data_IF_248097985747
#
_entry.id   IF_248097985747
#
_cell.length_a   1.000
_cell.length_b   1.000
_cell.length_c   1.000
_cell.angle_alpha   90.00
_cell.angle_beta   90.00
_cell.angle_gamma   90.00
#
_symmetry.space_group_name_H-M   'P 1'
#
loop_
_entity.id
_entity.type
_entity.pdbx_description
1 polymer ?
#
# COMPACT_ATOMS: atom_id res chain seq x y z
N UNK A 1 -0.45 -6.12 23.76
CA UNK A 1 -0.70 -4.85 23.00
C UNK A 1 -1.46 -4.98 22.43
N UNK A 2 -2.55 -4.14 22.08
CA UNK A 2 -3.77 -3.66 21.51
C UNK A 2 -3.28 -3.07 20.00
N UNK A 3 -4.21 -3.76 18.99
CA UNK A 3 -4.29 -3.09 17.79
C UNK A 3 -4.26 -1.45 17.78
N UNK A 4 -5.15 -1.25 18.42
CA UNK A 4 -5.11 0.63 19.12
C UNK A 4 -3.51 1.21 19.50
N UNK A 5 -3.07 0.34 20.02
CA UNK A 5 -1.94 1.12 20.65
C UNK A 5 -0.77 1.29 19.34
N UNK A 6 -0.79 0.24 18.77
CA UNK A 6 0.58 0.22 17.19
C UNK A 6 0.01 1.49 16.21
N UNK A 7 -1.32 1.83 15.92
CA UNK A 7 -1.75 2.87 15.26
C UNK A 7 -1.60 4.24 15.66
N UNK A 8 -1.31 4.79 16.91
CA UNK A 8 -1.15 5.73 17.61
C UNK A 8 -0.21 6.57 17.03
N UNK A 9 0.81 5.93 16.75
CA UNK A 9 2.31 7.20 15.96
C UNK A 9 1.98 7.59 14.54
N UNK A 10 1.04 6.76 13.96
CA UNK A 10 0.71 6.72 12.27
C UNK A 10 -0.55 7.84 12.13
N UNK A 11 -1.49 7.59 13.06
CA UNK A 11 -2.73 8.39 13.23
C UNK A 11 -2.19 9.60 13.83
N UNK A 12 -1.50 9.90 14.89
CA UNK A 12 -0.80 11.19 15.41
C UNK A 12 0.13 11.83 14.16
N UNK A 13 0.93 11.29 13.49
CA UNK A 13 1.14 12.07 12.30
C UNK A 13 0.36 12.51 11.56
N UNK A 14 -0.62 10.98 11.28
CA UNK A 14 -1.62 11.81 9.70
C UNK A 14 -2.39 13.34 10.23
N UNK A 15 -2.92 13.25 11.50
CA UNK A 15 -4.04 14.02 12.07
C UNK A 15 -2.45 15.66 12.38
N UNK A 16 -1.46 15.09 12.40
CA UNK A 16 -0.54 16.62 12.88
C UNK A 16 -0.43 17.11 11.24
N UNK A 17 -0.07 16.44 10.22
CA UNK A 17 0.11 16.71 8.57
C UNK A 17 -1.28 17.27 8.40
N UNK A 18 -2.49 16.31 8.74
CA UNK A 18 -3.65 17.41 8.15
C UNK A 18 -3.86 18.77 8.94
N UNK A 19 -3.83 19.02 10.27
CA UNK A 19 -3.65 20.54 10.60
C UNK A 19 -2.90 21.11 10.30
N UNK A 20 -1.58 20.66 9.94
CA UNK A 20 -0.53 21.63 9.26
C UNK A 20 -1.03 21.87 8.11
N UNK A 21 -1.92 20.76 7.42
CA UNK A 21 -2.00 21.22 5.80
C UNK A 21 -3.28 22.36 6.17
N UNK A 22 -4.03 22.30 6.32
CA UNK A 22 -5.25 23.40 6.52
C UNK A 22 -4.38 24.95 7.22
N UNK A 23 -3.63 25.02 8.40
CA UNK A 23 -3.29 25.99 8.73
C UNK A 23 -2.03 26.92 7.24
N UNK A 24 -1.21 25.84 6.94
CA UNK A 24 -0.77 26.82 5.58
C UNK A 24 -1.55 26.61 4.73
N UNK A 25 -2.97 26.34 4.51
CA UNK A 25 -3.72 26.69 3.34
C UNK A 25 -4.34 28.45 3.48
N UNK A 26 -4.90 27.86 5.08
CA UNK A 26 -4.89 29.61 5.53
C UNK A 26 -3.96 30.49 5.71
N UNK A 27 -3.21 30.53 6.22
CA UNK A 27 -1.95 31.71 5.84
C UNK A 27 -1.74 31.95 4.50
N UNK A 28 -1.71 30.55 3.37
CA UNK A 28 -1.29 31.14 2.45
C UNK A 28 -2.76 32.16 1.46
N UNK A 29 -3.70 31.86 1.90
CA UNK A 29 -5.04 32.60 1.48
C UNK A 29 -4.79 33.83 1.84
N UNK A 30 -4.53 34.03 3.26
CA UNK A 30 -4.33 35.63 3.76
C UNK A 30 -3.08 36.03 3.48
N UNK A 31 -2.08 35.66 2.84
CA UNK A 31 -0.89 36.79 2.25
C UNK A 31 -1.53 36.40 0.59
N UNK A 32 -2.25 35.76 0.00
CA UNK A 32 -2.88 36.41 -1.75
C UNK A 32 -3.57 37.42 -1.53
N UNK A 33 -4.77 36.99 -0.34
CA UNK A 33 -5.71 38.52 -0.50
C UNK A 33 -5.07 39.74 0.14
N UNK A 34 -4.21 39.73 0.98
CA UNK A 34 -3.05 40.52 1.15
C UNK A 34 -2.44 41.32 0.44
N UNK A 35 -2.19 40.52 -0.90
CA UNK A 35 -1.68 41.18 -2.35
C UNK A 35 -2.59 42.08 -2.84
N UNK A 36 -3.79 41.01 -3.16
CA UNK A 36 -5.38 41.47 -4.00
C UNK A 36 -5.87 43.43 -3.25
N UNK A 37 -5.29 43.39 -2.37
CA UNK A 37 -5.63 44.88 -1.39
C UNK A 37 -4.44 45.62 -1.30
N UNK A 38 -3.65 45.97 -2.56
CA UNK A 38 -2.51 46.34 -3.09
C UNK A 38 -2.82 47.70 -4.00
N UNK A 39 -2.34 48.49 -3.89
CA UNK A 39 -2.97 49.56 -5.58
C UNK A 39 -2.51 48.89 -6.77
N UNK A 40 -1.64 48.03 -6.64
CA UNK A 40 -1.41 47.84 -7.96
C UNK A 40 -1.50 46.05 -7.86
N UNK A 41 -2.20 45.11 -7.99
CA UNK A 41 -2.45 44.12 -7.89
C UNK A 41 -2.06 43.57 -9.61
N UNK A 42 -0.96 42.36 -9.08
CA UNK A 42 -0.73 42.17 -10.51
C UNK A 42 -0.41 40.48 -10.19
N UNK A 43 -1.19 39.66 -11.13
CA UNK A 43 -1.23 38.53 -11.08
C UNK A 43 0.24 37.46 -10.54
N UNK A 44 1.35 38.04 -11.29
CA UNK A 44 2.66 38.10 -10.73
C UNK A 44 2.77 37.92 -9.14
N UNK A 45 2.52 39.30 -8.80
CA UNK A 45 2.68 39.24 -7.69
C UNK A 45 1.72 38.31 -6.28
N UNK A 46 0.36 38.18 -6.79
CA UNK A 46 -0.02 37.00 -6.39
C UNK A 46 0.42 35.43 -6.50
N UNK A 47 0.71 35.41 -7.36
CA UNK A 47 1.42 34.08 -7.97
C UNK A 47 2.49 33.62 -6.53
N UNK A 48 3.83 34.66 -6.93
CA UNK A 48 4.76 35.18 -5.98
C UNK A 48 4.44 34.73 -4.30
N UNK A 49 3.33 35.15 -4.06
CA UNK A 49 3.40 35.01 -2.78
C UNK A 49 2.11 33.57 -2.33
N UNK A 50 1.51 33.21 -3.68
CA UNK A 50 1.21 32.02 -3.51
C UNK A 50 2.31 30.48 -3.26
N UNK A 51 3.15 30.81 -3.72
CA UNK A 51 4.05 29.94 -4.21
C UNK A 51 4.78 28.80 -3.48
N UNK A 52 5.10 29.42 -1.81
CA UNK A 52 5.86 28.71 -0.57
C UNK A 52 5.22 28.47 -0.61
N UNK A 53 3.82 28.55 0.07
CA UNK A 53 2.58 27.68 0.47
C UNK A 53 2.29 26.49 -0.20
N UNK A 54 1.97 26.35 -1.70
CA UNK A 54 1.85 25.28 -2.78
C UNK A 54 3.07 24.39 -2.62
N UNK A 55 4.48 24.67 -2.55
CA UNK A 55 5.47 23.89 -2.11
C UNK A 55 5.00 23.50 -0.54
N UNK A 56 4.94 24.12 0.64
CA UNK A 56 4.74 23.66 1.93
C UNK A 56 3.37 22.62 1.87
N UNK A 57 2.33 22.76 0.96
CA UNK A 57 1.30 22.37 1.09
C UNK A 57 1.76 20.60 0.54
N UNK A 58 2.54 20.44 -0.65
CA UNK A 58 2.95 19.83 -1.49
C UNK A 58 3.64 18.39 -0.67
N UNK A 59 4.63 19.80 0.17
CA UNK A 59 5.46 18.42 1.62
C UNK A 59 4.74 18.20 2.40
N UNK A 60 4.01 18.43 2.86
CA UNK A 60 2.67 18.26 4.02
C UNK A 60 2.33 17.29 3.77
N UNK A 61 1.37 17.38 1.99
CA UNK A 61 0.52 15.99 1.97
C UNK A 61 1.39 15.13 1.18
N UNK A 62 2.71 15.31 0.86
CA UNK A 62 3.30 13.95 0.69
C UNK A 62 3.73 13.47 2.14
N UNK A 63 4.12 14.41 3.10
CA UNK A 63 4.27 13.60 4.41
C UNK A 63 2.76 12.99 5.15
N UNK A 64 1.59 13.46 4.88
CA UNK A 64 0.39 12.86 5.17
C UNK A 64 0.28 11.41 4.94
N UNK A 65 0.00 11.59 3.29
CA UNK A 65 0.36 9.75 2.55
C UNK A 65 0.92 8.87 3.05
N UNK A 66 2.71 9.58 3.65
CA UNK A 66 3.75 8.46 3.80
C UNK A 66 3.41 8.14 5.73
N UNK A 67 2.43 8.92 6.25
CA UNK A 67 1.82 8.32 7.71
C UNK A 67 0.49 7.40 7.39
N UNK A 68 0.01 7.36 6.35
CA UNK A 68 -1.11 6.60 5.84
C UNK A 68 -0.22 5.54 5.30
N UNK A 69 0.58 5.16 4.67
CA UNK A 69 1.14 3.71 4.05
C UNK A 69 1.56 3.45 4.98
N UNK A 70 2.67 4.33 5.73
CA UNK A 70 3.58 3.66 7.44
C UNK A 70 2.51 2.58 7.98
N UNK A 71 0.83 3.25 8.29
CA UNK A 71 -0.05 2.93 8.65
C UNK A 71 -0.77 1.17 8.40
N UNK A 72 -0.73 1.62 7.56
CA UNK A 72 -1.04 0.56 6.61
C UNK A 72 -0.38 -0.38 6.51
N UNK A 73 1.18 -0.18 6.07
CA UNK A 73 2.14 -1.64 6.31
C UNK A 73 2.39 -2.21 7.69
N UNK A 74 2.03 -0.87 8.66
CA UNK A 74 1.91 -1.37 10.06
C UNK A 74 0.87 -2.58 10.61
N UNK A 75 -0.03 -2.22 10.02
CA UNK A 75 -1.05 -3.31 10.55
C UNK A 75 -0.94 -4.67 9.53
N UNK A 76 -0.34 -3.98 8.14
CA UNK A 76 -0.35 -5.68 7.22
C UNK A 76 1.22 -6.58 7.66
N UNK A 77 2.37 -5.71 8.31
CA UNK A 77 3.25 -6.24 9.10
C UNK A 77 2.57 -7.40 9.95
N UNK A 78 1.92 -6.66 11.05
CA UNK A 78 1.24 -7.16 12.48
C UNK A 78 0.80 -8.39 12.18
N UNK A 79 -0.10 -8.47 10.89
CA UNK A 79 -0.76 -9.73 10.74
C UNK A 79 -0.23 -10.96 10.24
N UNK A 80 1.05 -10.47 9.75
CA UNK A 80 1.76 -11.65 9.13
C UNK A 80 3.25 -12.32 10.07
N UNK A 81 3.58 -11.46 11.02
CA UNK A 81 4.66 -11.65 12.20
C UNK A 81 3.60 -12.40 13.79
N UNK A 82 2.26 -12.07 13.44
CA UNK A 82 1.66 -12.84 14.47
C UNK A 82 0.87 -14.09 14.54
N UNK A 83 1.60 -15.01 14.63
CA UNK A 83 1.17 -16.19 15.68
C UNK A 83 -0.39 -16.47 15.43
N UNK A 84 -1.34 -16.20 14.52
CA UNK A 84 -2.75 -16.14 14.92
C UNK A 84 -3.49 -16.80 13.24
N UNK A 85 -3.29 -17.98 12.47
CA UNK A 85 -3.71 -18.52 11.99
C UNK A 85 -5.32 -18.89 12.02
N UNK A 86 -6.13 -17.86 12.57
CA UNK A 86 -7.29 -17.41 13.02
C UNK A 86 -8.24 -16.53 11.97
N UNK A 87 -7.42 -15.82 11.24
CA UNK A 87 -7.88 -14.43 10.77
C UNK A 87 -7.86 -14.53 9.68
N UNK A 88 -7.81 -15.58 8.86
CA UNK A 88 -7.56 -16.18 7.32
C UNK A 88 -9.12 -15.75 6.42
N UNK A 89 -9.91 -16.15 6.80
CA UNK A 89 -11.52 -15.97 6.34
C UNK A 89 -12.39 -15.24 6.52
N UNK A 90 -13.29 -14.63 5.46
CA UNK A 90 -14.29 -13.76 5.67
C UNK A 90 -14.39 -12.79 5.54
N UNK A 91 -13.41 -11.59 6.42
CA UNK A 91 -13.31 -10.56 6.40
C UNK A 91 -12.85 -9.63 5.20
N UNK A 92 -11.54 -10.39 5.10
CA UNK A 92 -10.62 -9.35 3.83
C UNK A 92 -11.42 -10.14 1.95
N UNK A 93 -12.08 -10.92 2.31
CA UNK A 93 -12.95 -11.35 0.49
C UNK A 93 -14.14 -10.43 0.45
N UNK A 94 -14.44 -9.94 1.86
CA UNK A 94 -15.96 -9.08 2.07
C UNK A 94 -15.45 -7.69 1.70
N UNK A 95 -14.14 -7.07 2.50
CA UNK A 95 -13.91 -6.03 2.24
C UNK A 95 -12.86 -5.67 0.85
N UNK A 96 -12.48 -6.50 0.31
CA UNK A 96 -12.46 -6.38 -1.48
C UNK A 96 -13.52 -6.30 -2.34
N UNK A 97 -14.26 -7.48 -1.67
CA UNK A 97 -15.38 -7.30 -2.80
C UNK A 97 -16.35 -5.90 -2.60
N UNK A 98 -16.56 -5.18 -1.20
CA UNK A 98 -16.97 -3.70 -0.62
C UNK A 98 -15.98 -2.87 -1.83
N UNK A 99 -14.71 -3.11 -1.38
CA UNK A 99 -13.89 -2.25 -2.67
C UNK A 99 -14.16 -1.86 -3.59
N UNK A 100 -14.30 -3.24 -4.53
CA UNK A 100 -15.32 -3.28 -5.82
C UNK A 100 -16.32 -2.46 -6.04
N UNK A 101 -17.28 -2.52 -5.21
CA UNK A 101 -18.51 -1.57 -5.53
C UNK A 101 -18.31 -0.42 -5.29
N UNK A 102 -17.83 0.45 -5.09
CA UNK A 102 -17.50 2.10 -4.75
C UNK A 102 -16.59 2.80 -5.73
N UNK A 103 -15.79 1.95 -6.78
CA UNK A 103 -15.24 2.55 -7.44
C UNK A 103 -15.25 3.05 -8.75
N UNK A 104 -16.10 3.69 -9.21
CA UNK A 104 -16.57 4.25 -10.07
C UNK A 104 -15.46 5.45 -9.81
N UNK A 105 -15.11 6.06 -9.27
CA UNK A 105 -13.79 7.35 -8.81
C UNK A 105 -12.71 6.75 -9.21
N UNK A 106 -12.35 4.93 -8.84
CA UNK A 106 -10.76 4.50 -9.62
C UNK A 106 -10.79 4.38 -11.01
N UNK A 107 -11.92 4.62 -11.63
CA UNK A 107 -11.96 4.20 -12.94
C UNK A 107 -11.54 5.82 -13.82
N UNK A 108 -11.59 7.02 -13.00
CA UNK A 108 -11.07 8.30 -13.42
C UNK A 108 -9.98 8.26 -13.43
N UNK A 109 -8.92 7.88 -12.68
CA UNK A 109 -7.68 7.95 -11.92
C UNK A 109 -6.51 7.33 -12.90
N UNK A 110 -6.93 6.17 -13.38
CA UNK A 110 -5.96 5.13 -13.96
C UNK A 110 -4.68 4.53 -12.76
N UNK A 111 -5.32 4.59 -11.85
CA UNK A 111 -4.35 3.67 -10.60
C UNK A 111 -4.23 2.14 -10.28
N UNK A 112 -4.94 1.62 -11.26
CA UNK A 112 -5.18 0.36 -11.27
C UNK A 112 -3.69 -0.45 -11.99
N UNK A 113 -2.80 0.38 -12.75
CA UNK A 113 -1.69 -0.23 -12.94
C UNK A 113 -1.05 -0.44 -12.15
N UNK A 114 -0.91 0.56 -10.62
CA UNK A 114 0.10 0.37 -10.03
C UNK A 114 0.19 -0.41 -8.88
N UNK A 115 -1.28 -0.84 -8.73
CA UNK A 115 -1.72 -2.16 -7.50
C UNK A 115 -2.39 -3.48 -7.90
N UNK A 116 -2.13 -3.99 -9.62
CA UNK A 116 -2.20 -5.62 -9.72
C UNK A 116 -0.38 -6.08 -9.57
N UNK A 117 -0.40 -6.97 -8.70
CA UNK A 117 0.66 -7.88 -7.89
C UNK A 117 0.95 -8.61 -9.28
N UNK A 118 1.65 -8.46 -10.33
CA UNK A 118 2.07 -9.30 -11.60
C UNK A 118 1.67 -11.07 -11.49
N UNK A 119 0.81 -11.14 -12.13
CA UNK A 119 0.71 -12.39 -12.32
C UNK A 119 2.18 -13.69 -11.60
N UNK A 120 3.43 -13.48 -12.45
CA UNK A 120 4.39 -14.12 -12.30
C UNK A 120 4.79 -14.08 -10.83
N UNK A 121 4.45 -12.85 -10.01
CA UNK A 121 4.58 -12.47 -8.54
C UNK A 121 3.73 -13.47 -7.48
N UNK A 122 2.47 -13.60 -8.09
CA UNK A 122 1.46 -14.35 -7.39
C UNK A 122 1.79 -15.72 -7.53
N UNK A 123 2.36 -16.14 -8.23
CA UNK A 123 2.83 -17.66 -8.55
C UNK A 123 3.92 -17.99 -7.77
N UNK A 124 4.92 -17.15 -8.02
CA UNK A 124 6.08 -17.24 -7.16
C UNK A 124 5.77 -17.01 -5.31
N UNK A 125 4.41 -16.59 -4.72
CA UNK A 125 4.12 -16.43 -3.47
C UNK A 125 3.71 -17.45 -3.18
N UNK A 126 3.03 -18.01 -4.20
CA UNK A 126 1.87 -19.58 -3.56
C UNK A 126 3.28 -21.00 -4.03
N UNK A 127 3.53 -20.80 -4.64
CA UNK A 127 4.81 -22.09 -4.60
C UNK A 127 5.69 -22.00 -3.29
N UNK A 128 5.97 -20.56 -2.95
CA UNK A 128 6.80 -20.48 -1.84
C UNK A 128 5.90 -20.90 -0.27
N UNK A 129 5.01 -20.75 -0.15
CA UNK A 129 3.73 -21.24 0.59
C UNK A 129 3.65 -22.73 0.22
N UNK A 130 3.08 -23.07 -0.53
CA UNK A 130 3.56 -24.14 -0.83
C UNK A 130 4.61 -25.49 -0.48
N UNK A 131 5.95 -24.93 -0.48
CA UNK A 131 7.19 -25.24 0.04
C UNK A 131 7.55 -25.22 1.34
N UNK A 132 6.86 -23.98 2.00
CA UNK A 132 6.69 -23.77 3.35
C UNK A 132 6.45 -25.16 4.32
N UNK A 133 4.97 -25.08 3.86
CA UNK A 133 3.88 -26.52 4.43
C UNK A 133 4.19 -27.97 4.11
N UNK A 134 5.49 -28.08 2.88
CA UNK A 134 5.97 -29.49 2.87
C UNK A 134 6.64 -29.51 3.75
N UNK A 135 7.87 -28.40 3.69
CA UNK A 135 8.72 -28.28 4.98
C UNK A 135 8.51 -28.51 6.16
N UNK A 136 6.76 -27.92 6.73
CA UNK A 136 6.45 -28.53 7.86
C UNK A 136 5.39 -29.71 8.31
N UNK A 137 5.74 -30.36 7.15
CA UNK A 137 5.06 -31.60 6.72
C UNK A 137 4.06 -31.76 6.76
N UNK A 138 3.07 -30.76 6.56
CA UNK A 138 1.44 -30.20 6.55
C UNK A 138 0.84 -30.80 5.57
N UNK A 139 1.82 -31.39 3.93
CA UNK A 139 1.81 -31.82 2.94
C UNK A 139 2.77 -32.72 2.50
N UNK A 140 1.58 -34.29 2.70
CA UNK A 140 2.28 -35.37 1.89
C UNK A 140 3.17 -34.80 0.36
N UNK A 141 4.15 -35.90 -0.22
CA UNK A 141 4.73 -35.30 -0.84
C UNK A 141 4.10 -35.65 -2.56
N UNK A 142 2.73 -36.67 -2.61
CA UNK A 142 1.92 -36.27 -3.52
C UNK A 142 1.04 -35.26 -3.61
N UNK A 143 0.88 -34.67 -2.54
CA UNK A 143 0.12 -33.54 -2.26
C UNK A 143 0.42 -32.56 -2.74
N UNK A 144 2.47 -32.15 -2.14
CA UNK A 144 2.98 -30.90 -3.08
C UNK A 144 3.14 -30.96 -4.59
N UNK A 145 3.37 -32.26 -5.22
CA UNK A 145 3.57 -32.29 -6.66
C UNK A 145 2.22 -31.99 -7.08
N UNK A 146 1.04 -32.69 -6.88
CA UNK A 146 -0.16 -32.39 -7.36
C UNK A 146 -0.62 -30.47 -7.69
N UNK A 147 -0.43 -29.92 -6.38
CA UNK A 147 -0.48 -28.64 -6.46
C UNK A 147 0.17 -27.79 -6.70
N UNK A 148 1.94 -28.29 -7.31
CA UNK A 148 2.74 -27.41 -7.82
C UNK A 148 2.65 -27.69 -9.24
N UNK A 149 2.01 -28.80 -9.90
CA UNK A 149 1.47 -28.99 -11.17
C UNK A 149 0.03 -27.95 -11.75
N UNK A 150 -0.64 -28.33 -10.66
CA UNK A 150 -1.62 -27.32 -11.02
C UNK A 150 -1.28 -25.62 -11.29
N UNK A 151 -0.57 -25.23 -10.05
CA UNK A 151 0.22 -23.65 -10.45
C UNK A 151 1.06 -23.56 -11.85
N UNK A 152 1.77 -24.69 -11.89
CA UNK A 152 2.52 -24.64 -13.13
C UNK A 152 1.69 -24.68 -14.96
N UNK A 153 0.60 -25.64 -14.35
CA UNK A 153 -0.78 -25.48 -15.70
C UNK A 153 -1.17 -23.92 -15.75
N UNK A 154 -1.93 -23.23 -14.53
CA UNK A 154 -2.38 -22.14 -14.50
C UNK A 154 -1.65 -21.31 -14.96
N UNK A 155 -0.34 -20.45 -13.96
CA UNK A 155 0.65 -19.86 -14.49
C UNK A 155 1.66 -19.89 -15.76
N UNK A 156 1.94 -19.03 -16.13
CA UNK A 156 2.88 -19.11 -17.78
C UNK A 156 4.70 -18.80 -16.77
N UNK A 157 4.81 -19.80 -15.82
CA UNK A 157 6.01 -19.97 -15.01
C UNK A 157 6.90 -20.42 -15.49
N UNK A 158 7.89 -20.29 -16.18
CA UNK A 158 8.84 -21.56 -17.04
C UNK A 158 9.28 -22.57 -16.18
N UNK A 159 9.71 -23.43 -16.61
CA UNK A 159 9.79 -24.31 -15.67
C UNK A 159 11.14 -24.78 -15.66
N UNK A 160 11.53 -23.89 -15.56
CA UNK A 160 13.55 -23.55 -15.65
C UNK A 160 13.85 -22.67 -14.81
N UNK A 161 13.07 -22.25 -13.63
CA UNK A 161 13.51 -21.66 -12.27
C UNK A 161 13.15 -22.75 -11.17
N UNK A 162 11.92 -23.44 -11.55
CA UNK A 162 11.76 -24.66 -10.11
C UNK A 162 12.46 -25.57 -10.16
N UNK A 163 13.76 -25.93 -11.03
CA UNK A 163 14.41 -27.30 -10.93
C UNK A 163 15.95 -26.76 -10.84
N UNK A 164 15.99 -25.54 -10.28
CA UNK A 164 17.18 -24.51 -10.36
C UNK A 164 17.65 -24.43 -8.92
N UNK A 165 16.62 -24.59 -7.90
CA UNK A 165 16.55 -24.13 -6.36
C UNK A 165 17.09 -25.68 -6.00
N UNK A 166 16.52 -27.01 -6.35
CA UNK A 166 16.30 -28.26 -5.86
C UNK A 166 17.95 -28.52 -6.02
N UNK A 167 18.73 -28.59 -7.18
CA UNK A 167 20.22 -28.98 -7.11
C UNK A 167 20.62 -28.23 -6.30
N UNK A 168 21.08 -27.54 -5.61
CA UNK A 168 21.70 -26.40 -5.06
C UNK A 168 21.64 -27.30 -3.37
N UNK A 169 20.67 -27.43 -2.93
CA UNK A 169 20.24 -28.17 -1.35
C UNK A 169 21.05 -29.38 -1.65
N UNK A 170 21.15 -29.78 -2.30
CA UNK A 170 21.89 -31.38 -2.04
C UNK A 170 23.35 -31.69 -1.90
N UNK A 171 24.06 -30.47 -1.98
CA UNK A 171 25.64 -30.19 -1.61
C UNK A 171 26.08 -29.85 -0.35
#
# INVERSE_FOLDING_TARGET
MGLIGDLKGPLAGFVLSAVSFVAIALYGLVDVLAVLGRPDPSLAAMVAAAAPYVVGLLVVGLAGLGFVAWGIYRVASGAVSGDNRLLQNEYVETAARYAERESDLARRFDLTEMVRPDPEERARRELADLKERYAEGELTEEEFERRVERLLSDSRVSETEVYRDVERERY
#
